data_IF_912239017274
#
_entry.id   IF_912239017274
#
_cell.length_a   1.000
_cell.length_b   1.000
_cell.length_c   1.000
_cell.angle_alpha   90.00
_cell.angle_beta   90.00
_cell.angle_gamma   90.00
#
_symmetry.space_group_name_H-M   'P 1'
#
loop_
_entity.id
_entity.type
_entity.pdbx_description
1 polymer ?
#
# COMPACT_ATOMS: atom_id res chain seq x y z
N UNK A 1 49.60 4.83 -21.63
CA UNK A 1 48.34 3.91 -21.11
C UNK A 1 47.95 3.83 -20.40
N UNK A 2 48.18 5.34 -19.20
CA UNK A 2 48.08 4.93 -18.07
C UNK A 2 46.34 5.76 -17.10
N UNK A 3 45.40 6.68 -18.71
CA UNK A 3 44.42 7.30 -17.86
C UNK A 3 43.45 6.52 -18.21
N UNK A 4 42.79 5.40 -18.93
CA UNK A 4 42.26 4.30 -19.15
C UNK A 4 42.03 3.88 -18.18
N UNK A 5 42.54 3.65 -17.42
CA UNK A 5 43.11 2.47 -15.74
C UNK A 5 41.77 3.02 -14.94
N UNK A 6 41.53 4.89 -14.83
CA UNK A 6 40.80 5.79 -14.15
C UNK A 6 39.57 5.89 -14.63
N UNK A 7 39.25 5.79 -16.07
CA UNK A 7 37.62 5.73 -16.32
C UNK A 7 37.37 4.33 -15.96
N UNK A 8 37.72 3.07 -15.88
CA UNK A 8 36.89 2.21 -16.02
C UNK A 8 37.27 1.59 -14.70
N UNK A 9 37.86 2.13 -13.71
CA UNK A 9 37.38 2.49 -12.12
C UNK A 9 36.23 3.41 -11.83
N UNK A 10 35.72 4.46 -12.45
CA UNK A 10 34.86 5.75 -12.27
C UNK A 10 33.28 4.61 -12.67
N UNK A 11 33.46 4.15 -14.21
CA UNK A 11 31.96 3.05 -14.42
C UNK A 11 31.94 1.79 -13.46
N UNK A 12 32.69 1.52 -12.43
CA UNK A 12 32.54 0.21 -11.80
C UNK A 12 31.64 0.77 -10.71
N UNK A 13 32.11 2.37 -9.89
CA UNK A 13 31.74 3.00 -8.76
C UNK A 13 30.40 3.56 -8.94
N UNK A 14 29.63 3.56 -10.26
CA UNK A 14 28.14 3.94 -11.02
C UNK A 14 27.13 3.02 -10.86
N UNK A 15 27.20 1.54 -10.96
CA UNK A 15 26.58 0.43 -10.91
C UNK A 15 25.92 -0.43 -10.20
N UNK A 16 26.20 -0.11 -9.01
CA UNK A 16 25.79 -0.52 -7.50
C UNK A 16 25.35 -0.48 -6.61
N UNK A 17 23.91 0.45 -6.57
CA UNK A 17 22.97 0.55 -5.70
C UNK A 17 21.63 0.76 -6.17
N UNK A 18 20.84 -0.29 -6.54
CA UNK A 18 19.86 -0.85 -7.00
C UNK A 18 19.41 -1.40 -5.44
N UNK A 19 18.81 -0.35 -4.82
CA UNK A 19 17.90 -0.87 -3.29
C UNK A 19 16.72 -1.77 -3.97
N UNK A 20 17.06 -3.09 -3.23
CA UNK A 20 16.13 -4.35 -4.16
C UNK A 20 14.99 -3.73 -2.61
N UNK A 21 13.85 -3.63 -3.46
CA UNK A 21 12.29 -3.18 -2.59
C UNK A 21 11.72 -4.74 -1.59
N UNK A 22 11.51 -5.05 -0.71
CA UNK A 22 10.71 -5.84 -0.34
C UNK A 22 9.22 -5.94 -0.51
N UNK A 23 8.51 -6.96 -1.18
CA UNK A 23 7.73 -7.17 -2.03
C UNK A 23 6.69 -8.06 -0.69
N UNK A 24 5.59 -6.67 -0.31
CA UNK A 24 4.36 -7.38 0.39
C UNK A 24 3.22 -7.63 -0.17
N UNK A 25 2.81 -8.82 0.02
CA UNK A 25 1.29 -9.45 -0.41
C UNK A 25 0.17 -9.10 0.74
N UNK A 26 -1.03 -8.66 0.54
CA UNK A 26 -1.68 -8.58 1.45
C UNK A 26 -3.26 -9.67 0.42
N UNK A 27 -4.16 -10.32 1.06
CA UNK A 27 -4.80 -11.13 0.55
C UNK A 27 -6.42 -10.32 1.34
N UNK A 28 -6.91 -9.76 0.48
CA UNK A 28 -8.19 -8.94 0.93
C UNK A 28 -9.22 -9.71 1.26
N UNK A 29 -9.38 -9.85 2.23
CA UNK A 29 -10.43 -10.69 3.07
C UNK A 29 -12.11 -9.63 3.01
N UNK A 30 -12.94 -9.11 2.02
CA UNK A 30 -14.19 -9.05 1.52
C UNK A 30 -15.06 -8.87 2.47
N UNK A 31 -14.67 -9.64 3.78
CA UNK A 31 -15.97 -10.21 5.15
C UNK A 31 -15.05 -9.41 5.94
N UNK A 32 -14.11 -8.87 5.93
CA UNK A 32 -13.38 -7.84 7.21
C UNK A 32 -13.67 -6.34 6.93
N UNK A 33 -14.72 -6.03 7.99
CA UNK A 33 -15.04 -4.86 7.76
C UNK A 33 -14.60 -3.63 8.59
N UNK A 34 -12.95 -3.96 8.70
CA UNK A 34 -12.11 -2.87 9.08
C UNK A 34 -11.18 -2.64 7.72
N UNK A 35 -11.91 -3.49 6.50
CA UNK A 35 -10.75 -3.20 5.11
C UNK A 35 -11.86 -2.60 4.29
N UNK A 36 -11.58 -1.36 4.37
CA UNK A 36 -13.03 -0.37 3.64
C UNK A 36 -12.20 -0.46 1.90
N UNK A 37 -12.59 -0.32 1.11
CA UNK A 37 -13.03 -0.30 -0.60
C UNK A 37 -13.15 1.29 -0.55
N UNK A 38 -12.45 2.19 -0.79
CA UNK A 38 -12.69 2.90 -1.56
C UNK A 38 -12.90 3.11 -3.15
N UNK A 39 -14.40 3.33 -3.63
CA UNK A 39 -14.75 4.06 -4.97
C UNK A 39 -14.46 5.25 -5.06
N UNK A 40 -13.69 5.20 -6.37
CA UNK A 40 -13.32 6.49 -7.31
C UNK A 40 -15.24 7.16 -7.55
N UNK A 41 -15.16 8.38 -7.99
CA UNK A 41 -16.58 8.91 -8.98
C UNK A 41 -15.58 8.56 -10.37
N UNK A 42 -16.88 8.01 -11.46
CA UNK A 42 -16.88 7.90 -12.61
C UNK A 42 -15.76 9.00 -13.15
N UNK A 43 -15.09 10.14 -13.19
CA UNK A 43 -14.16 10.86 -13.59
C UNK A 43 -12.81 10.57 -12.66
N UNK A 44 -12.53 9.55 -11.42
CA UNK A 44 -11.23 9.79 -11.06
C UNK A 44 -10.77 8.50 -11.26
N UNK A 45 -9.27 7.92 -11.97
CA UNK A 45 -9.09 6.32 -12.15
C UNK A 45 -8.31 5.53 -11.22
N UNK A 46 -8.07 6.35 -9.89
CA UNK A 46 -7.62 6.01 -8.64
C UNK A 46 -9.11 5.51 -7.39
N UNK A 47 -8.27 4.07 -7.30
CA UNK A 47 -9.62 3.63 -6.25
C UNK A 47 -8.58 3.45 -4.58
N UNK A 48 -8.76 3.21 -3.87
CA UNK A 48 -8.27 2.67 -2.77
C UNK A 48 -8.61 1.68 -1.90
N UNK A 49 -8.44 1.05 -0.70
CA UNK A 49 -8.24 1.02 0.24
C UNK A 49 -8.11 1.62 1.50
N UNK A 50 -8.84 1.69 2.49
CA UNK A 50 -8.80 2.01 3.91
C UNK A 50 -8.56 0.78 4.93
N UNK A 51 -7.30 0.52 5.62
CA UNK A 51 -7.17 -0.48 6.41
C UNK A 51 -7.07 0.23 7.66
N UNK A 52 -8.16 -0.22 8.46
CA UNK A 52 -8.29 0.62 10.05
C UNK A 52 -7.43 -0.38 11.23
N UNK A 53 -6.98 0.43 12.41
CA UNK A 53 -5.91 -0.25 13.19
C UNK A 53 -6.71 0.16 14.24
N UNK A 54 -7.84 -1.08 14.64
CA UNK A 54 -8.61 -1.07 16.12
C UNK A 54 -7.44 -0.91 17.19
N UNK A 55 -6.44 -1.04 17.46
CA UNK A 55 -5.51 -1.04 18.73
C UNK A 55 -5.12 0.22 19.03
N UNK A 56 -5.50 1.10 18.29
CA UNK A 56 -4.84 2.66 18.11
C UNK A 56 -5.99 3.92 18.01
N UNK A 57 -6.28 4.60 18.94
CA UNK A 57 -7.03 5.28 18.82
C UNK A 57 -6.33 6.92 18.62
N UNK A 58 -6.80 8.01 17.66
CA UNK A 58 -6.13 9.32 17.28
C UNK A 58 -7.37 10.27 17.57
N UNK A 59 -6.82 11.01 17.79
CA UNK A 59 -7.77 12.78 17.59
C UNK A 59 -7.60 12.93 16.54
N UNK A 60 -8.67 13.51 16.07
CA UNK A 60 -8.97 14.08 14.56
C UNK A 60 -9.53 15.13 14.98
N UNK A 61 -9.62 16.17 13.72
CA UNK A 61 -9.84 17.58 13.79
C UNK A 61 -10.74 17.39 12.29
N UNK A 62 -12.34 17.62 12.84
CA UNK A 62 -13.16 18.14 11.73
C UNK A 62 -13.34 19.34 11.51
N UNK A 63 -13.04 20.10 10.69
CA UNK A 63 -13.39 21.53 10.13
C UNK A 63 -15.19 22.04 10.12
N UNK A 64 -15.36 22.86 11.12
CA UNK A 64 -16.86 23.68 10.92
C UNK A 64 -17.07 23.93 9.85
N UNK A 65 -18.55 23.43 9.58
CA UNK A 65 -18.95 23.92 8.22
C UNK A 65 -19.48 25.67 8.38
N UNK A 66 -19.85 25.53 9.70
CA UNK A 66 -20.25 27.50 9.94
C UNK A 66 -19.39 28.22 9.59
N UNK A 67 -19.36 29.26 9.14
CA UNK A 67 -18.32 30.61 8.66
C UNK A 67 -18.53 30.82 10.41
N UNK A 68 -16.69 30.53 11.06
CA UNK A 68 -16.29 31.28 12.21
C UNK A 68 -16.60 30.45 13.21
N UNK A 69 -16.81 29.22 12.85
CA UNK A 69 -17.10 27.75 14.10
C UNK A 69 -15.99 27.02 14.48
N UNK A 70 -15.86 27.04 15.71
CA UNK A 70 -14.65 26.26 16.30
C UNK A 70 -14.23 25.04 15.47
N UNK A 71 -13.58 24.00 15.15
CA UNK A 71 -13.06 22.84 14.68
C UNK A 71 -13.64 21.90 15.58
N UNK A 72 -14.08 20.43 15.28
CA UNK A 72 -14.51 19.78 16.11
C UNK A 72 -13.41 18.59 16.43
N UNK A 73 -13.13 18.37 17.31
CA UNK A 73 -12.15 17.48 17.76
C UNK A 73 -13.18 16.27 18.03
N UNK A 74 -12.37 14.88 17.37
CA UNK A 74 -13.36 13.75 17.85
C UNK A 74 -11.83 12.71 18.00
N UNK A 75 -12.41 11.54 18.07
CA UNK A 75 -11.53 10.45 18.52
C UNK A 75 -12.34 9.27 17.72
N UNK A 76 -11.06 8.60 16.42
CA UNK A 76 -11.22 7.88 15.70
C UNK A 76 -10.00 6.33 15.87
N UNK A 77 -10.31 5.31 15.08
CA UNK A 77 -9.23 4.51 15.07
C UNK A 77 -8.38 5.15 14.21
N UNK A 78 -7.33 4.83 14.42
CA UNK A 78 -6.16 5.47 12.93
C UNK A 78 -6.40 3.97 11.99
N UNK A 79 -5.79 4.76 11.26
CA UNK A 79 -6.00 3.83 9.37
C UNK A 79 -4.98 4.29 8.49
N UNK A 80 -4.85 3.66 7.41
CA UNK A 80 -3.59 3.44 6.69
C UNK A 80 -4.54 3.04 4.66
N UNK A 81 -4.38 4.75 4.44
CA UNK A 81 -4.89 4.17 2.86
C UNK A 81 -3.58 3.92 1.71
N UNK A 82 -4.18 3.43 0.96
CA UNK A 82 -3.34 2.75 -0.20
C UNK A 82 -4.54 2.87 -1.22
N UNK A 83 -3.90 3.46 -2.43
CA UNK A 83 -4.37 3.61 -3.50
C UNK A 83 -3.97 2.79 -4.80
N UNK A 84 -4.74 3.04 -5.91
CA UNK A 84 -4.29 1.84 -7.62
C UNK A 84 -5.19 2.40 -8.07
N UNK A 85 -4.34 2.54 -9.28
CA UNK A 85 -4.96 2.30 -10.61
C UNK A 85 -5.85 0.74 -11.27
N UNK A 86 -7.07 0.61 -11.35
CA UNK A 86 -7.66 -0.91 -11.37
C UNK A 86 -7.02 -1.03 -13.40
N UNK A 87 -6.26 -0.07 -14.22
CA UNK A 87 -6.16 -0.68 -14.87
C UNK A 87 -4.57 -1.40 -15.27
N UNK A 88 -4.17 -0.92 -14.12
CA UNK A 88 -2.84 -1.78 -14.01
C UNK A 88 -3.06 -3.13 -12.78
N UNK A 89 -4.43 -3.82 -13.09
CA UNK A 89 -4.57 -5.35 -12.26
C UNK A 89 -4.09 -6.03 -12.93
N UNK A 90 -3.40 -6.94 -12.72
CA UNK A 90 -3.09 -8.45 -13.22
C UNK A 90 -3.80 -9.37 -13.04
N UNK A 91 -4.17 -10.66 -14.00
CA UNK A 91 -5.23 -11.73 -13.39
C UNK A 91 -3.99 -12.83 -13.29
N UNK A 92 -4.24 -13.18 -11.96
CA UNK A 92 -2.98 -14.45 -11.55
C UNK A 92 -3.99 -16.08 -11.48
N UNK A 93 -3.45 -16.69 -11.55
CA UNK A 93 -3.63 -18.14 -11.08
C UNK A 93 -3.54 -18.28 -9.65
N UNK A 94 -4.66 -19.50 -9.22
CA UNK A 94 -4.44 -20.06 -8.08
C UNK A 94 -3.15 -20.81 -7.88
N UNK A 95 -2.61 -21.30 -8.73
CA UNK A 95 -0.95 -21.80 -8.92
C UNK A 95 0.12 -20.38 -8.65
N UNK A 96 0.02 -19.27 -9.04
CA UNK A 96 0.84 -18.46 -9.25
C UNK A 96 0.72 -17.72 -7.46
N UNK A 97 -0.63 -17.54 -6.96
CA UNK A 97 -0.52 -17.53 -5.57
C UNK A 97 -0.08 -18.61 -4.89
N UNK A 98 -0.37 -19.51 -5.19
CA UNK A 98 0.49 -19.89 -3.87
C UNK A 98 1.94 -20.38 -3.77
N UNK A 99 2.60 -19.53 -5.02
CA UNK A 99 3.79 -19.12 -4.68
C UNK A 99 4.54 -17.85 -3.99
N UNK A 100 3.52 -17.49 -3.76
CA UNK A 100 3.47 -15.65 -2.97
C UNK A 100 3.61 -16.08 -1.38
N UNK A 101 4.73 -15.41 -0.64
CA UNK A 101 4.33 -15.06 0.62
C UNK A 101 3.32 -14.09 1.33
N UNK A 102 2.26 -14.99 1.07
CA UNK A 102 1.30 -14.14 1.97
C UNK A 102 0.39 -13.94 2.92
N UNK A 103 0.39 -12.59 2.60
CA UNK A 103 -0.18 -12.03 4.32
C UNK A 103 -1.87 -12.06 4.04
N UNK A 104 -2.54 -13.13 5.38
CA UNK A 104 -4.18 -13.16 5.39
C UNK A 104 -4.48 -12.15 6.45
N UNK A 105 -3.71 -12.20 7.15
CA UNK A 105 -3.82 -11.27 8.48
C UNK A 105 -3.60 -10.25 8.70
N UNK A 106 -5.05 -8.69 8.60
CA UNK A 106 -4.55 -7.70 8.90
C UNK A 106 -3.80 -6.67 9.75
N UNK A 107 -4.29 -7.59 11.05
CA UNK A 107 -3.07 -7.44 12.41
C UNK A 107 -1.46 -7.49 12.17
N UNK A 108 -1.47 -8.46 11.23
CA UNK A 108 0.31 -8.74 11.05
C UNK A 108 0.99 -7.63 10.45
N UNK A 109 -0.13 -7.55 9.11
CA UNK A 109 0.14 -6.34 7.79
C UNK A 109 0.40 -5.31 8.77
N UNK A 110 -0.51 -4.86 9.52
CA UNK A 110 -0.30 -3.58 10.43
C UNK A 110 1.20 -3.14 10.99
N UNK A 111 1.39 -4.28 11.34
CA UNK A 111 2.49 -4.55 12.37
C UNK A 111 3.85 -4.32 11.65
N UNK A 112 3.50 -4.72 10.35
CA UNK A 112 4.93 -4.54 9.17
C UNK A 112 5.13 -3.18 8.92
N UNK A 113 4.26 -2.03 9.57
CA UNK A 113 4.99 -0.18 9.70
C UNK A 113 5.75 0.12 10.97
N UNK A 114 5.76 -0.79 11.94
CA UNK A 114 6.68 -1.05 12.48
C UNK A 114 8.17 -0.93 12.77
N UNK A 115 8.69 -1.98 11.45
CA UNK A 115 9.61 -2.10 10.86
C UNK A 115 10.29 -0.59 10.16
N UNK A 116 9.54 0.07 10.04
CA UNK A 116 10.25 1.60 9.14
C UNK A 116 9.53 2.90 9.38
N UNK A 117 8.72 2.90 10.20
CA UNK A 117 8.06 4.48 10.68
C UNK A 117 7.04 4.50 9.78
N UNK A 118 5.99 4.08 9.59
CA UNK A 118 4.70 4.12 8.46
C UNK A 118 5.15 3.08 7.51
N UNK A 119 3.79 3.11 6.75
CA UNK A 119 4.14 2.23 5.15
C UNK A 119 4.61 3.02 4.69
N UNK A 120 5.79 3.09 4.18
CA UNK A 120 6.84 3.98 3.31
C UNK A 120 6.82 3.02 1.73
N UNK A 121 7.02 3.86 0.93
CA UNK A 121 7.00 3.16 -0.43
C UNK A 121 9.22 2.91 -0.54
N UNK A 122 9.60 3.64 0.25
CA UNK A 122 11.16 3.38 -0.19
C UNK A 122 11.95 1.74 0.34
N UNK A 123 11.44 1.53 0.75
CA UNK A 123 11.99 -0.07 1.35
C UNK A 123 10.98 -1.22 0.64
N UNK A 124 9.81 -0.67 0.09
CA UNK A 124 8.93 -1.57 0.18
C UNK A 124 7.90 -1.80 -1.19
N UNK A 125 7.08 -2.62 -1.46
CA UNK A 125 6.47 -2.51 -2.49
C UNK A 125 5.17 -3.37 -1.98
N UNK A 126 3.90 -2.65 -2.50
CA UNK A 126 2.82 -3.32 -1.58
C UNK A 126 1.77 -3.86 -3.20
N UNK A 127 1.62 -5.30 -3.11
CA UNK A 127 0.34 -6.00 -3.48
C UNK A 127 -0.72 -6.46 -2.50
N UNK A 128 -2.44 -5.88 -3.19
CA UNK A 128 -3.08 -6.48 -2.76
C UNK A 128 -4.17 -7.50 -3.52
N UNK A 129 -4.12 -8.57 -3.10
CA UNK A 129 -4.89 -9.79 -4.35
C UNK A 129 -6.42 -9.87 -3.57
N UNK A 130 -7.09 -9.76 -4.25
CA UNK A 130 -8.60 -10.16 -4.29
C UNK A 130 -9.00 -11.01 -5.43
N UNK A 131 -10.04 -11.99 -4.94
CA UNK A 131 -10.67 -13.23 -5.64
C UNK A 131 -11.84 -12.91 -6.16
N UNK A 132 -11.33 -13.03 -7.44
CA UNK A 132 -12.55 -13.14 -8.55
C UNK A 132 -13.66 -13.50 -8.50
N UNK A 133 -14.77 -13.38 -9.29
CA UNK A 133 -15.46 -14.37 -9.54
C UNK A 133 -15.44 -16.00 -9.88
N UNK A 134 -14.82 -15.60 -10.75
CA UNK A 134 -14.05 -16.68 -11.94
C UNK A 134 -12.87 -17.80 -10.71
N UNK A 135 -13.76 -18.80 -11.04
CA UNK A 135 -12.91 -19.99 -10.43
C UNK A 135 -11.20 -19.87 -10.68
N UNK A 136 -10.31 -19.98 -10.09
CA UNK A 136 -9.09 -20.04 -9.62
C UNK A 136 -8.54 -18.98 -10.32
N UNK A 137 -9.19 -17.78 -9.94
CA UNK A 137 -8.81 -16.95 -10.60
C UNK A 137 -8.53 -15.21 -9.05
N UNK A 138 -7.61 -14.47 -9.08
CA UNK A 138 -7.00 -13.46 -8.81
C UNK A 138 -6.86 -12.27 -9.29
N UNK A 139 -7.14 -11.09 -8.95
CA UNK A 139 -6.42 -9.78 -9.22
C UNK A 139 -5.15 -9.49 -8.38
N UNK A 140 -4.09 -9.58 -8.77
CA UNK A 140 -3.01 -8.62 -8.12
C UNK A 140 -2.80 -7.55 -8.19
N UNK A 141 -2.76 -6.26 -7.55
CA UNK A 141 -3.21 -5.57 -7.93
C UNK A 141 -2.25 -4.46 -7.26
N UNK A 142 -1.19 -3.54 -7.41
CA UNK A 142 -0.26 -2.62 -7.14
C UNK A 142 -0.78 -1.91 -6.62
N UNK A 143 -0.48 -1.58 -4.92
CA UNK A 143 -0.60 -0.53 -4.46
C UNK A 143 0.33 0.53 -3.88
N UNK A 144 -0.34 1.87 -3.93
CA UNK A 144 0.37 2.68 -2.89
C UNK A 144 -0.17 3.79 -1.80
N UNK A 145 0.75 3.09 -0.63
CA UNK A 145 0.34 4.31 0.54
C UNK A 145 0.29 5.68 0.07
N UNK A 146 -0.85 6.00 1.06
CA UNK A 146 -1.28 7.63 0.61
C UNK A 146 -1.95 8.39 1.84
N UNK A 147 -0.92 9.34 2.60
CA UNK A 147 -1.26 10.59 3.09
C UNK A 147 -2.30 11.19 2.70
N UNK A 148 -3.37 11.18 2.99
CA UNK A 148 -4.47 12.03 3.25
C UNK A 148 -4.16 13.24 3.90
N UNK A 149 -3.91 14.15 3.36
CA UNK A 149 -3.79 15.32 4.42
C UNK A 149 -5.65 15.83 4.65
#
# INVERSE_FOLDING_TARGET
MKNYLLIITYFLLTNTYSQSKDTIYLLINKNDSLIKKQVASITNEYEGYKIIDKKKLITDTKRSSDIGGDDIQYERFDSFSFSFNRKNDILISKSYLANLNLITDREYFLNLKKKGDNFDTLGFTYFFIEKTNCENKFILRKVSPVTFE
#
